data_IF_947227436724
#
_entry.id   IF_947227436724
#
_cell.length_a   1.000
_cell.length_b   1.000
_cell.length_c   1.000
_cell.angle_alpha   90.00
_cell.angle_beta   90.00
_cell.angle_gamma   90.00
#
_symmetry.space_group_name_H-M   'P 1'
#
loop_
_entity.id
_entity.type
_entity.pdbx_description
1 polymer ?
#
# COMPACT_ATOMS: atom_id res chain seq x y z
N UNK A 1 -18.57 -3.48 -14.51
CA UNK A 1 -18.03 -2.68 -13.41
C UNK A 1 -19.90 -2.47 -13.08
N UNK A 2 -20.24 -2.39 -12.08
CA UNK A 2 -21.70 -2.23 -11.69
C UNK A 2 -22.47 -0.48 -11.08
N UNK A 3 -22.71 0.08 -12.18
CA UNK A 3 -23.02 1.92 -11.95
C UNK A 3 -23.96 1.73 -10.90
N UNK A 4 -23.86 2.95 -9.99
CA UNK A 4 -24.43 3.00 -9.21
C UNK A 4 -25.42 3.93 -9.62
N UNK A 5 -27.47 3.42 -9.01
CA UNK A 5 -28.94 3.77 -9.88
C UNK A 5 -28.67 5.57 -9.46
N UNK A 6 -29.11 6.18 -10.80
CA UNK A 6 -29.02 7.22 -10.46
C UNK A 6 -27.59 8.54 -10.87
N UNK A 7 -26.75 7.45 -10.94
CA UNK A 7 -25.02 8.60 -11.13
C UNK A 7 -24.83 8.40 -12.88
N UNK A 8 -24.78 9.80 -13.42
CA UNK A 8 -24.35 10.31 -14.81
C UNK A 8 -22.91 9.93 -15.01
N UNK A 9 -22.71 8.63 -15.38
CA UNK A 9 -20.98 7.84 -15.34
C UNK A 9 -20.12 8.65 -16.43
N UNK A 10 -21.21 8.62 -17.68
CA UNK A 10 -20.62 9.91 -18.64
C UNK A 10 -20.27 11.20 -18.61
N UNK A 11 -21.25 11.91 -17.97
CA UNK A 11 -20.74 13.27 -17.48
C UNK A 11 -19.64 13.09 -16.59
N UNK A 12 -20.00 12.24 -15.52
CA UNK A 12 -18.93 12.36 -14.44
C UNK A 12 -17.33 11.92 -15.03
N UNK A 13 -17.06 11.49 -16.01
CA UNK A 13 -15.73 11.09 -16.67
C UNK A 13 -15.51 11.65 -17.45
N UNK A 14 -16.27 13.25 -18.28
CA UNK A 14 -15.46 13.76 -18.75
C UNK A 14 -15.69 14.90 -17.95
N UNK A 15 -16.35 15.14 -16.54
CA UNK A 15 -16.06 15.96 -15.39
C UNK A 15 -14.28 15.70 -14.83
N UNK A 16 -14.22 14.58 -14.48
CA UNK A 16 -12.89 14.18 -14.25
C UNK A 16 -11.73 14.33 -15.69
N UNK A 17 -12.14 14.06 -16.70
CA UNK A 17 -11.16 14.53 -17.56
C UNK A 17 -10.94 16.22 -17.52
N UNK A 18 -11.56 16.98 -17.27
CA UNK A 18 -11.85 18.40 -17.31
C UNK A 18 -10.73 19.06 -16.26
N UNK A 19 -10.69 18.52 -14.62
CA UNK A 19 -9.89 18.79 -13.69
C UNK A 19 -9.01 18.23 -14.16
N UNK A 20 -7.88 18.92 -14.51
CA UNK A 20 -6.67 18.92 -14.56
C UNK A 20 -5.98 17.17 -13.90
N UNK A 21 -5.58 16.33 -14.89
CA UNK A 21 -5.57 14.84 -14.76
C UNK A 21 -4.24 14.12 -13.97
N UNK A 22 -4.07 14.92 -12.93
CA UNK A 22 -2.64 14.59 -12.45
C UNK A 22 -3.22 14.20 -10.83
N UNK A 23 -3.99 14.76 -10.17
CA UNK A 23 -4.39 14.50 -8.93
C UNK A 23 -5.21 13.39 -8.61
N UNK A 24 -6.03 13.30 -9.92
CA UNK A 24 -7.51 12.07 -9.40
C UNK A 24 -7.37 10.94 -10.04
N UNK A 25 -6.25 10.82 -11.22
CA UNK A 25 -5.53 10.00 -11.82
C UNK A 25 -4.49 8.65 -10.71
N UNK A 26 -4.08 9.37 -9.58
CA UNK A 26 -3.37 8.81 -8.72
C UNK A 26 -4.83 7.58 -7.92
N UNK A 27 -6.14 8.65 -7.40
CA UNK A 27 -7.05 7.40 -6.82
C UNK A 27 -7.54 6.36 -7.96
N UNK A 28 -7.92 6.52 -9.16
CA UNK A 28 -8.05 5.73 -10.40
C UNK A 28 -7.02 4.64 -10.37
N UNK A 29 -5.93 4.71 -10.65
CA UNK A 29 -4.60 3.76 -10.04
C UNK A 29 -5.17 2.99 -9.08
N UNK A 30 -5.42 3.43 -8.04
CA UNK A 30 -5.88 2.29 -6.90
C UNK A 30 -7.15 1.66 -6.26
N UNK A 31 -8.39 2.47 -7.42
CA UNK A 31 -9.53 1.95 -7.60
C UNK A 31 -9.63 0.52 -8.76
N UNK A 32 -8.81 0.87 -9.91
CA UNK A 32 -8.45 0.03 -11.06
C UNK A 32 -9.88 0.67 -12.39
N UNK A 33 -9.74 2.27 -12.27
CA UNK A 33 -10.69 3.17 -12.91
C UNK A 33 -12.43 3.09 -12.48
N UNK A 34 -12.72 2.28 -11.38
CA UNK A 34 -14.09 2.37 -10.63
C UNK A 34 -14.43 3.40 -10.22
N UNK A 35 -13.31 4.66 -9.88
CA UNK A 35 -13.67 5.50 -9.48
C UNK A 35 -13.65 6.81 -10.98
N UNK A 36 -13.02 6.32 -11.85
CA UNK A 36 -13.86 7.28 -12.88
C UNK A 36 -15.35 7.10 -13.33
N UNK A 37 -15.48 5.89 -13.22
CA UNK A 37 -17.04 5.42 -13.53
C UNK A 37 -18.04 5.36 -12.80
N UNK A 38 -17.74 5.94 -11.64
CA UNK A 38 -18.22 5.88 -10.00
C UNK A 38 -19.72 4.55 -9.84
N UNK A 39 -18.33 3.84 -9.84
CA UNK A 39 -19.23 2.37 -9.49
C UNK A 39 -19.44 2.14 -8.39
N UNK A 40 -20.32 1.04 -7.85
CA UNK A 40 -20.63 0.45 -6.60
C UNK A 40 -19.09 0.59 -5.73
N UNK A 41 -18.00 -0.04 -6.29
CA UNK A 41 -16.40 -0.28 -5.61
C UNK A 41 -15.78 1.01 -5.67
N UNK A 42 -16.06 2.41 -5.86
CA UNK A 42 -15.28 3.67 -6.38
C UNK A 42 -14.54 3.74 -5.59
N UNK A 43 -14.95 3.89 -4.51
CA UNK A 43 -14.01 3.87 -2.79
C UNK A 43 -13.45 2.69 -2.77
N UNK A 44 -13.23 2.00 -3.44
CA UNK A 44 -12.41 0.74 -3.46
C UNK A 44 -11.98 0.27 -1.47
N UNK A 45 -10.81 -0.34 -1.63
CA UNK A 45 -10.33 -0.58 -0.19
C UNK A 45 -9.50 0.48 0.47
N UNK A 46 -9.69 1.40 -0.04
CA UNK A 46 -9.11 2.90 0.46
C UNK A 46 -9.12 3.39 2.05
N UNK A 47 -10.74 3.15 2.54
CA UNK A 47 -10.86 3.26 3.81
C UNK A 47 -10.53 2.09 5.05
N UNK A 48 -10.61 1.40 4.19
CA UNK A 48 -9.55 0.36 5.26
C UNK A 48 -8.41 0.57 5.31
N UNK A 49 -7.74 0.76 4.66
CA UNK A 49 -6.00 0.88 4.03
C UNK A 49 -6.20 2.34 5.52
N UNK A 50 -6.97 3.17 5.68
CA UNK A 50 -6.43 4.22 6.08
C UNK A 50 -7.25 4.09 7.75
N UNK A 51 -8.13 3.24 7.84
CA UNK A 51 -8.39 2.75 9.16
C UNK A 51 -7.71 1.95 9.55
N UNK A 52 -6.58 0.86 8.94
CA UNK A 52 -5.85 0.44 9.44
C UNK A 52 -4.71 0.84 9.82
N UNK A 53 -4.35 2.03 8.59
CA UNK A 53 -3.40 3.00 9.41
C UNK A 53 -3.47 3.61 10.78
N UNK A 54 -4.58 4.21 10.95
CA UNK A 54 -5.31 4.81 12.10
C UNK A 54 -4.82 4.12 13.36
N UNK A 55 -5.76 2.83 13.21
CA UNK A 55 -5.19 1.68 14.01
C UNK A 55 -4.29 0.92 14.65
N UNK A 56 -2.89 0.86 13.83
CA UNK A 56 -1.38 1.13 13.96
C UNK A 56 -0.98 2.19 14.73
N UNK A 57 -1.32 3.05 14.34
CA UNK A 57 -1.02 4.86 14.87
C UNK A 57 -1.86 4.57 16.24
N UNK A 58 -2.71 4.42 16.97
CA UNK A 58 -3.33 4.08 17.96
C UNK A 58 -2.95 3.58 18.59
N UNK A 59 -2.38 2.74 18.47
CA UNK A 59 -1.90 0.92 19.16
C UNK A 59 -1.10 1.62 19.77
N UNK A 60 -0.30 2.47 19.33
CA UNK A 60 1.50 2.76 20.12
C UNK A 60 0.85 3.76 20.82
N UNK A 61 0.05 4.64 20.42
CA UNK A 61 -0.49 5.94 21.42
C UNK A 61 -1.17 5.53 22.98
N UNK A 62 -2.27 4.50 22.67
CA UNK A 62 -3.06 4.18 23.52
C UNK A 62 -2.53 2.89 24.24
N UNK A 63 -2.50 3.15 25.36
CA UNK A 63 -1.68 2.00 25.93
C UNK A 63 -2.80 0.68 26.46
N UNK A 64 -4.07 0.36 26.11
CA UNK A 64 -5.08 -0.13 26.55
C UNK A 64 -5.53 -1.07 25.05
N UNK A 65 -4.25 -0.62 23.79
CA UNK A 65 -4.42 -1.10 22.56
C UNK A 65 -3.15 -1.53 22.34
N UNK A 66 -2.21 -1.48 22.82
CA UNK A 66 -0.83 -1.83 23.36
C UNK A 66 -0.87 -3.31 23.99
N UNK A 67 -1.87 -3.29 25.17
CA UNK A 67 -2.09 -4.70 26.01
C UNK A 67 -2.78 -5.64 25.26
N UNK A 68 -4.29 -5.28 24.50
CA UNK A 68 -4.83 -5.86 24.01
C UNK A 68 -3.72 -6.31 22.50
N UNK A 69 -2.97 -6.03 22.13
CA UNK A 69 -1.70 -6.55 20.63
C UNK A 69 -0.86 -7.47 21.61
N UNK A 70 -0.56 -7.56 22.81
CA UNK A 70 0.53 -8.47 23.74
C UNK A 70 -0.49 -9.63 23.87
N UNK A 71 -1.56 -9.40 24.09
CA UNK A 71 -2.74 -10.42 24.57
C UNK A 71 -2.46 -12.32 23.54
N UNK A 72 -2.03 -11.25 22.28
CA UNK A 72 -1.83 -12.95 20.85
C UNK A 72 -3.34 -12.53 19.98
N UNK A 73 -3.69 -13.92 19.67
CA UNK A 73 -4.92 -13.85 18.40
C UNK A 73 -6.17 -13.20 19.28
N UNK A 74 -6.14 -13.36 20.52
CA UNK A 74 -7.54 -12.74 20.95
C UNK A 74 -7.30 -11.49 20.89
N UNK A 75 -6.89 -11.07 21.48
CA UNK A 75 -6.45 -9.55 20.82
C UNK A 75 -5.90 -8.98 19.58
N UNK A 76 -5.34 -9.73 18.57
CA UNK A 76 -5.51 -8.97 17.30
C UNK A 76 -6.85 -9.28 16.42
N UNK A 77 -7.82 -10.40 17.16
CA UNK A 77 -9.06 -10.77 16.84
C UNK A 77 -9.53 -9.34 17.02
N UNK A 78 -9.76 -8.85 18.16
CA UNK A 78 -10.07 -7.52 19.12
C UNK A 78 -10.09 -5.87 18.06
N UNK A 79 -9.00 -6.23 17.81
CA UNK A 79 -8.06 -5.13 17.39
C UNK A 79 -8.86 -5.27 15.64
N UNK A 80 -8.70 -6.15 14.91
CA UNK A 80 -9.75 -5.82 13.63
C UNK A 80 -11.10 -6.01 13.75
N UNK A 81 -11.61 -6.23 14.95
CA UNK A 81 -13.18 -6.29 14.80
C UNK A 81 -13.18 -4.48 15.14
N UNK A 82 -12.29 -3.74 15.90
CA UNK A 82 -12.65 -2.38 16.02
C UNK A 82 -12.05 -1.55 14.60
N UNK A 83 -10.92 -2.14 14.24
CA UNK A 83 -10.49 -1.63 12.54
C UNK A 83 -11.67 -1.42 11.33
N UNK A 84 -12.89 -2.77 11.74
CA UNK A 84 -13.93 -3.10 10.72
C UNK A 84 -14.68 -2.00 11.14
N UNK A 85 -15.18 -1.42 12.36
CA UNK A 85 -16.02 -0.67 12.53
C UNK A 85 -15.78 0.78 11.90
N UNK A 86 -13.62 1.49 12.20
CA UNK A 86 -13.71 2.54 12.03
C UNK A 86 -13.51 2.16 10.43
N UNK A 87 -13.39 1.36 9.60
CA UNK A 87 -13.55 1.38 8.41
C UNK A 87 -14.96 1.99 7.45
N UNK A 88 -15.97 1.25 8.21
CA UNK A 88 -17.40 1.49 7.55
C UNK A 88 -17.14 2.92 8.24
N UNK A 89 -17.19 3.46 9.56
CA UNK A 89 -17.10 5.00 9.65
C UNK A 89 -16.68 5.81 9.24
N UNK A 90 -15.26 5.18 8.13
CA UNK A 90 -14.70 6.17 7.20
C UNK A 90 -15.14 6.46 6.02
N UNK A 91 -15.64 5.00 5.43
CA UNK A 91 -16.26 4.93 4.30
C UNK A 91 -17.58 5.68 4.15
N UNK A 92 -18.70 6.08 5.59
CA UNK A 92 -19.70 6.76 5.18
C UNK A 92 -19.52 8.22 5.23
N UNK A 93 -17.74 8.30 5.25
CA UNK A 93 -17.58 10.23 5.98
C UNK A 93 -17.06 10.31 4.45
N UNK A 94 -16.42 9.62 3.80
CA UNK A 94 -15.90 9.16 2.43
C UNK A 94 -16.93 9.27 1.33
N UNK A 95 -17.82 8.60 1.55
CA UNK A 95 -19.38 8.69 0.65
C UNK A 95 -20.13 9.95 0.45
N UNK A 96 -20.80 10.46 1.86
CA UNK A 96 -20.89 11.43 2.21
C UNK A 96 -20.60 12.60 1.72
N UNK A 97 -18.93 12.44 1.59
CA UNK A 97 -18.12 14.04 1.06
C UNK A 97 -18.06 13.68 -0.30
N UNK A 98 -18.36 12.75 -0.90
CA UNK A 98 -18.18 12.29 -2.75
C UNK A 98 -19.41 12.86 -3.19
N UNK A 99 -20.60 12.34 -2.35
CA UNK A 99 -22.10 12.86 -2.84
C UNK A 99 -22.62 13.88 -2.74
N UNK A 100 -22.10 14.50 -1.80
CA UNK A 100 -22.28 16.17 -1.93
C UNK A 100 -21.30 17.14 -2.24
N UNK A 101 -19.71 16.53 -2.81
CA UNK A 101 -18.85 16.97 -3.63
C UNK A 101 -19.23 17.41 -4.81
N UNK A 102 -19.53 16.15 -5.53
CA UNK A 102 -19.98 15.80 -6.94
C UNK A 102 -21.10 15.91 -7.21
N UNK A 103 -21.91 15.94 -6.18
CA UNK A 103 -23.47 16.15 -6.24
C UNK A 103 -24.36 17.04 -6.98
N UNK A 104 -23.60 18.31 -6.67
CA UNK A 104 -23.51 19.85 -6.91
C UNK A 104 -23.51 19.65 -8.55
N UNK A 105 -21.95 19.12 -8.88
CA UNK A 105 -21.54 19.27 -9.75
C UNK A 105 -22.17 18.44 -11.24
N UNK A 106 -23.51 17.89 -11.31
CA UNK A 106 -23.95 17.35 -11.83
C UNK A 106 -23.80 15.50 -11.94
N UNK A 107 -23.53 15.01 -11.11
CA UNK A 107 -23.40 13.39 -10.79
C UNK A 107 -24.22 13.19 -11.02
N UNK A 108 -25.50 13.75 -10.11
CA UNK A 108 -26.81 13.13 -10.05
C UNK A 108 -28.14 13.57 -11.48
N UNK A 109 -28.12 12.69 -12.22
CA UNK A 109 -29.05 12.51 -13.32
C UNK A 109 -30.20 13.21 -12.84
N UNK A 110 -30.23 14.91 -13.81
CA UNK A 110 -31.17 15.17 -13.69
C UNK A 110 -31.02 16.38 -12.36
N UNK A 111 -29.93 16.83 -11.80
CA UNK A 111 -29.55 17.49 -10.76
C UNK A 111 -31.19 19.08 -11.04
N UNK A 112 -30.75 19.85 -12.18
CA UNK A 112 -31.31 21.18 -12.48
C UNK A 112 -32.92 21.09 -12.12
N UNK A 113 -33.56 19.93 -12.19
CA UNK A 113 -35.04 19.77 -12.42
C UNK A 113 -35.59 18.87 -11.10
N UNK A 114 -34.92 18.65 -10.85
CA UNK A 114 -35.21 17.96 -8.97
C UNK A 114 -35.90 18.19 -7.43
N UNK A 115 -36.84 17.97 -7.04
CA UNK A 115 -36.95 18.78 -6.10
C UNK A 115 -36.14 18.19 -4.87
N UNK A 116 -36.08 18.59 -4.19
CA UNK A 116 -34.92 18.76 -2.85
C UNK A 116 -34.99 18.05 -2.11
N UNK A 117 -36.20 16.94 -1.87
CA UNK A 117 -36.77 15.60 -1.61
C UNK A 117 -35.98 14.40 -2.39
N UNK A 118 -36.29 14.54 -3.20
CA UNK A 118 -35.67 13.51 -4.53
C UNK A 118 -33.86 13.62 -4.54
N UNK A 119 -33.60 15.05 -5.01
CA UNK A 119 -31.73 14.91 -4.46
C UNK A 119 -31.44 14.19 -2.76
N UNK A 120 -31.91 14.35 -2.22
CA UNK A 120 -31.72 14.16 -0.65
C UNK A 120 -31.78 12.18 -0.65
N UNK A 121 -33.14 12.14 -1.32
CA UNK A 121 -32.99 10.39 -1.39
C UNK A 121 -31.91 9.96 -2.37
N UNK A 122 -31.44 10.66 -3.76
CA UNK A 122 -30.26 10.14 -4.29
C UNK A 122 -29.00 10.13 -3.85
N UNK A 123 -28.91 11.09 -2.67
CA UNK A 123 -27.43 11.33 -2.28
C UNK A 123 -27.68 9.88 -1.03
N UNK A 124 -28.49 9.59 -0.56
CA UNK A 124 -28.52 8.56 0.44
C UNK A 124 -28.28 7.41 -0.20
N UNK A 125 -29.07 6.97 -1.56
CA UNK A 125 -28.98 5.88 -2.14
C UNK A 125 -27.50 5.43 -2.26
N UNK A 126 -26.59 7.19 -2.97
CA UNK A 126 -25.31 6.54 -3.38
C UNK A 126 -24.75 6.60 -2.20
N UNK A 127 -24.84 7.24 -1.38
CA UNK A 127 -24.06 7.21 0.03
C UNK A 127 -23.73 5.67 0.57
N UNK A 128 -24.84 4.86 0.36
CA UNK A 128 -25.24 3.42 1.30
C UNK A 128 -25.15 2.89 -0.38
N UNK A 129 -24.74 2.61 -1.61
CA UNK A 129 -23.91 2.15 -2.22
C UNK A 129 -22.77 2.48 -2.01
N UNK A 130 -22.27 2.95 -1.89
CA UNK A 130 -20.46 3.59 -2.23
C UNK A 130 -20.03 2.69 -0.25
N UNK A 131 -20.51 2.95 0.11
CA UNK A 131 -20.26 2.13 1.88
C UNK A 131 -20.52 0.86 1.94
N UNK A 132 -21.66 0.59 1.30
CA UNK A 132 -22.06 -1.18 1.00
C UNK A 132 -20.71 -1.91 0.13
N UNK A 133 -20.65 -1.02 -1.32
CA UNK A 133 -19.42 -1.33 -1.83
C UNK A 133 -17.83 -1.91 -1.22
N UNK A 134 -17.35 -0.72 -0.13
CA UNK A 134 -16.46 -0.77 0.51
C UNK A 134 -16.73 -2.23 1.42
N UNK A 135 -17.69 -1.92 2.04
CA UNK A 135 -17.95 -3.17 3.42
C UNK A 135 -17.47 -3.86 2.55
N UNK A 136 -18.40 -4.30 1.36
CA UNK A 136 -18.08 -5.56 0.44
C UNK A 136 -16.96 -6.25 0.29
N UNK A 137 -16.21 -5.19 -0.51
CA UNK A 137 -14.66 -5.80 -0.73
C UNK A 137 -13.69 -5.61 0.67
N UNK A 138 -13.53 -5.02 1.87
CA UNK A 138 -13.20 -5.04 2.82
C UNK A 138 -13.88 -7.31 3.61
N UNK A 139 -14.82 -7.38 3.52
CA UNK A 139 -15.20 -8.90 3.89
C UNK A 139 -14.62 -9.70 3.07
N UNK A 140 -14.58 -9.44 1.64
CA UNK A 140 -14.15 -10.45 0.61
C UNK A 140 -12.82 -10.46 0.56
N UNK A 141 -12.19 -9.34 1.10
CA UNK A 141 -10.95 -9.57 1.49
C UNK A 141 -10.05 -10.03 2.49
N UNK A 142 -10.85 -10.28 4.09
CA UNK A 142 -10.92 -10.83 5.00
C UNK A 142 -10.89 -12.21 4.74
N UNK A 143 -12.23 -12.54 3.65
CA UNK A 143 -12.33 -13.83 3.88
C UNK A 143 -11.33 -15.15 2.59
N UNK A 144 -10.48 -14.03 2.07
CA UNK A 144 -9.18 -14.74 1.11
C UNK A 144 -8.23 -14.22 2.36
N UNK A 145 -8.41 -13.73 3.35
CA UNK A 145 -6.99 -13.80 4.15
C UNK A 145 -7.31 -14.95 5.38
N UNK A 146 -8.71 -15.13 5.72
CA UNK A 146 -9.40 -16.19 6.53
C UNK A 146 -8.97 -17.87 5.66
N UNK A 147 -9.24 -17.88 4.72
CA UNK A 147 -9.65 -19.28 4.22
C UNK A 147 -8.30 -19.47 2.67
N UNK A 148 -8.24 -18.44 2.37
CA UNK A 148 -6.98 -18.25 1.26
C UNK A 148 -5.80 -18.01 1.52
N UNK A 149 -4.78 -17.94 0.27
CA UNK A 149 -3.52 -17.76 0.88
C UNK A 149 -2.95 -16.47 0.79
N UNK A 150 -1.80 -15.81 1.88
CA UNK A 150 -2.00 -14.59 1.38
C UNK A 150 -2.61 -13.54 2.35
N UNK A 151 -2.36 -12.00 1.95
CA UNK A 151 -3.23 -11.65 2.39
C UNK A 151 -4.31 -10.67 1.81
N UNK A 152 -5.54 -11.07 2.08
CA UNK A 152 -6.86 -10.49 1.16
C UNK A 152 -6.67 -9.42 0.41
N UNK A 153 -6.57 -8.41 1.33
CA UNK A 153 -6.43 -7.07 1.44
C UNK A 153 -5.42 -6.65 0.10
N UNK A 154 -4.09 -7.21 0.36
CA UNK A 154 -3.13 -7.01 -0.62
C UNK A 154 -3.40 -7.53 -1.94
N UNK A 155 -4.10 -8.49 -1.99
CA UNK A 155 -4.61 -8.95 -3.20
C UNK A 155 -5.77 -8.28 -3.88
N UNK A 156 -6.37 -7.89 -3.13
CA UNK A 156 -7.47 -7.00 -3.75
C UNK A 156 -6.85 -5.33 -4.52
N UNK A 157 -5.93 -4.98 -3.70
CA UNK A 157 -5.56 -4.15 -4.30
C UNK A 157 -4.72 -4.08 -5.32
N UNK A 158 -3.94 -5.49 -5.30
CA UNK A 158 -3.37 -6.49 -6.53
C UNK A 158 -4.12 -6.46 -7.56
N UNK A 159 -5.54 -6.66 -7.69
CA UNK A 159 -6.33 -7.14 -8.64
C UNK A 159 -7.20 -5.48 -9.35
N UNK A 160 -7.18 -4.97 -8.54
CA UNK A 160 -7.21 -3.34 -9.09
C UNK A 160 -6.24 -2.71 -9.59
N UNK A 161 -4.98 -2.79 -9.12
CA UNK A 161 -3.98 -2.00 -10.05
C UNK A 161 -3.57 -2.82 -11.39
N UNK A 162 -3.32 -4.27 -11.45
CA UNK A 162 -3.75 -4.69 -12.36
C UNK A 162 -4.91 -4.68 -13.62
N UNK A 163 -5.60 -4.19 -12.80
CA UNK A 163 -7.00 -3.99 -13.41
C UNK A 163 -7.09 -2.40 -14.60
N UNK A 164 -6.46 -1.59 -14.10
CA UNK A 164 -5.91 -0.47 -14.86
C UNK A 164 -4.47 -0.70 -15.68
N UNK A 165 -3.44 -1.28 -15.82
CA UNK A 165 -3.01 -1.41 -16.37
C UNK A 165 -2.65 -1.58 -18.18
N UNK A 166 -3.90 -2.22 -18.31
CA UNK A 166 -3.95 -2.06 -20.00
C UNK A 166 -4.24 -0.98 -20.62
N UNK A 167 -5.45 0.37 -20.03
CA UNK A 167 -5.69 1.76 -20.22
C UNK A 167 -4.42 2.42 -19.71
N UNK A 168 -3.28 2.04 -18.90
CA UNK A 168 -1.87 2.88 -18.89
C UNK A 168 -1.09 2.42 -20.14
N UNK A 169 -1.16 1.45 -20.44
CA UNK A 169 -0.15 0.88 -21.80
C UNK A 169 -0.66 1.33 -23.24
N UNK A 170 -2.07 1.76 -22.98
CA UNK A 170 -2.92 2.39 -24.07
C UNK A 170 -2.37 3.78 -24.21
N UNK A 171 -2.45 4.51 -23.25
CA UNK A 171 -2.23 5.81 -22.95
C UNK A 171 -0.64 6.09 -23.18
N UNK A 172 0.48 4.89 -22.56
CA UNK A 172 2.06 5.39 -22.98
C UNK A 172 2.24 4.92 -24.59
N UNK A 173 1.40 4.24 -24.74
CA UNK A 173 1.61 3.74 -26.38
C UNK A 173 1.15 4.78 -27.57
N UNK A 174 -0.24 5.75 -27.11
CA UNK A 174 -0.45 6.66 -27.92
C UNK A 174 0.11 7.91 -27.60
N UNK A 175 0.89 7.92 -26.64
CA UNK A 175 1.35 9.32 -26.55
C UNK A 175 2.67 9.36 -26.99
N UNK A 176 3.24 8.34 -26.50
CA UNK A 176 5.01 8.28 -26.99
C UNK A 176 5.24 7.01 -27.91
N UNK A 177 4.61 6.17 -28.69
CA UNK A 177 5.08 5.31 -30.03
C UNK A 177 3.95 5.56 -31.59
N UNK A 178 2.52 6.16 -31.10
CA UNK A 178 1.68 6.17 -31.99
C UNK A 178 2.22 7.17 -32.65
N UNK A 179 2.46 8.57 -32.84
CA UNK A 179 2.87 10.02 -32.89
C UNK A 179 4.26 10.29 -33.55
N UNK A 180 5.20 9.14 -33.02
CA UNK A 180 6.25 9.38 -33.73
C UNK A 180 6.76 8.37 -35.26
N UNK A 181 7.74 8.74 -36.09
CA UNK A 181 8.20 7.71 -37.03
C UNK A 181 8.09 6.58 -36.20
N UNK A 182 8.37 5.52 -36.64
CA UNK A 182 8.11 3.94 -37.01
C UNK A 182 9.99 3.65 -36.19
N UNK A 183 10.89 4.19 -36.54
CA UNK A 183 12.39 4.19 -35.72
C UNK A 183 12.52 4.88 -34.10
N UNK A 184 11.87 6.10 -34.05
CA UNK A 184 12.14 6.53 -32.95
C UNK A 184 10.72 5.83 -32.08
N UNK A 185 9.21 5.62 -32.43
CA UNK A 185 8.49 4.65 -32.08
C UNK A 185 9.10 3.20 -31.66
N UNK A 186 9.08 2.55 -32.37
CA UNK A 186 10.46 1.01 -31.46
C UNK A 186 11.02 1.43 -30.67
N UNK A 187 12.05 2.69 -30.39
CA UNK A 187 12.93 2.66 -29.56
C UNK A 187 12.46 3.49 -28.51
N UNK A 188 11.76 4.45 -28.64
CA UNK A 188 10.71 4.46 -27.40
C UNK A 188 9.71 3.57 -26.47
N UNK A 189 9.30 2.41 -27.38
CA UNK A 189 8.69 1.25 -26.73
C UNK A 189 9.73 0.80 -26.13
N UNK A 190 10.88 0.29 -26.53
CA UNK A 190 12.34 -0.57 -26.14
C UNK A 190 12.41 0.12 -24.86
N UNK A 191 12.82 1.22 -24.73
CA UNK A 191 13.34 2.16 -23.55
C UNK A 191 12.22 2.09 -22.22
N UNK A 192 10.75 2.16 -22.82
CA UNK A 192 9.82 2.27 -21.81
C UNK A 192 9.74 0.98 -21.00
N UNK A 193 9.91 -0.10 -21.56
CA UNK A 193 10.02 -1.63 -21.24
C UNK A 193 11.31 -2.04 -20.68
N UNK A 194 12.28 -1.85 -21.38
CA UNK A 194 13.76 -1.27 -20.10
C UNK A 194 13.51 -0.95 -18.98
N UNK A 195 13.02 -0.06 -18.65
CA UNK A 195 12.96 0.95 -17.17
C UNK A 195 11.56 0.27 -16.21
N UNK A 196 10.67 -0.27 -17.33
CA UNK A 196 9.40 -1.46 -16.48
C UNK A 196 10.24 -2.39 -15.81
N UNK A 197 11.23 -3.23 -17.03
CA UNK A 197 12.08 -4.78 -16.55
C UNK A 197 13.18 -4.23 -15.11
N UNK A 198 13.63 -2.79 -15.44
CA UNK A 198 14.74 -2.62 -14.24
C UNK A 198 13.69 -1.60 -13.25
N UNK A 199 12.87 -1.50 -13.03
CA UNK A 199 12.35 -1.65 -11.74
C UNK A 199 11.48 -2.82 -11.28
N UNK A 200 11.35 -3.47 -11.84
CA UNK A 200 10.80 -4.80 -10.87
C UNK A 200 12.40 -5.99 -11.02
N UNK A 201 13.34 -5.42 -11.69
CA UNK A 201 14.61 -6.33 -11.02
C UNK A 201 14.88 -5.54 -9.44
N UNK A 202 14.73 -3.89 -9.51
CA UNK A 202 15.32 -3.13 -8.59
C UNK A 202 14.21 -3.60 -7.16
N UNK A 203 13.24 -3.99 -7.34
CA UNK A 203 11.96 -3.83 -6.54
C UNK A 203 12.30 -5.59 -5.82
N UNK A 204 12.33 -6.81 -6.39
CA UNK A 204 12.72 -7.67 -6.28
C UNK A 204 14.12 -8.11 -5.47
N UNK A 205 15.08 -7.12 -5.89
CA UNK A 205 16.13 -6.95 -4.69
C UNK A 205 15.97 -6.45 -3.44
N UNK A 206 15.41 -5.26 -3.63
CA UNK A 206 15.07 -4.87 -2.47
C UNK A 206 13.84 -5.64 -1.23
N UNK A 207 13.01 -6.76 -1.87
CA UNK A 207 11.87 -7.30 -1.16
C UNK A 207 12.91 -9.00 -0.80
N UNK A 208 13.78 -9.05 -1.58
CA UNK A 208 13.95 -10.72 -1.23
C UNK A 208 15.33 -10.62 -0.30
N UNK A 209 16.35 -9.49 -0.27
CA UNK A 209 17.33 -8.94 0.11
C UNK A 209 17.26 -9.87 1.78
N UNK A 210 18.17 -10.18 2.21
CA UNK A 210 17.95 -10.41 3.80
C UNK A 210 19.58 -10.45 4.45
N UNK A 211 19.67 -10.35 5.69
CA UNK A 211 20.71 -10.27 6.31
C UNK A 211 20.80 -11.56 7.35
N UNK A 212 21.65 -12.49 7.16
CA UNK A 212 21.17 -13.75 7.96
C UNK A 212 22.30 -13.33 9.20
N UNK A 213 21.80 -13.38 10.38
CA UNK A 213 22.69 -13.03 11.67
C UNK A 213 22.57 -14.58 12.16
N UNK A 214 23.98 -14.99 12.56
CA UNK A 214 24.10 -16.55 12.74
C UNK A 214 23.94 -16.89 14.53
N UNK A 215 23.13 -17.84 14.76
CA UNK A 215 22.93 -17.94 15.91
C UNK A 215 23.13 -19.76 16.42
N UNK A 216 23.73 -19.48 17.51
CA UNK A 216 24.34 -20.87 18.08
C UNK A 216 23.55 -21.02 18.70
N UNK A 217 22.88 -22.68 19.01
CA UNK A 217 22.03 -23.08 20.05
C UNK A 217 23.43 -23.86 20.92
N UNK A 218 22.87 -24.02 22.38
CA UNK A 218 23.48 -24.73 22.86
C UNK A 218 23.12 -26.19 23.24
N UNK A 219 24.13 -26.97 22.89
CA UNK A 219 23.87 -28.48 22.99
C UNK A 219 23.15 -29.13 23.79
N UNK A 220 21.79 -29.37 23.65
CA UNK A 220 21.23 -30.58 24.88
C UNK A 220 21.37 -31.89 24.94
N UNK A 221 22.18 -32.18 25.88
CA UNK A 221 22.53 -33.67 26.39
C UNK A 221 21.49 -33.80 26.80
N UNK A 222 20.99 -35.38 26.07
CA UNK A 222 19.52 -36.07 26.48
C UNK A 222 20.22 -37.46 26.48
N UNK A 223 20.65 -37.83 27.62
CA UNK A 223 21.03 -38.96 28.02
C UNK A 223 22.72 -39.34 27.78
N UNK A 224 23.25 -40.27 27.10
CA UNK A 224 24.31 -40.99 26.32
C UNK A 224 24.42 -40.27 24.60
N UNK A 225 23.48 -39.84 23.98
CA UNK A 225 23.50 -38.60 22.84
C UNK A 225 23.82 -37.65 23.24
N UNK A 226 24.74 -36.99 22.41
CA UNK A 226 24.95 -35.59 22.09
C UNK A 226 24.40 -35.16 20.79
N UNK A 227 23.93 -34.53 20.70
CA UNK A 227 22.90 -34.25 19.62
C UNK A 227 23.53 -32.40 19.34
N UNK A 228 24.71 -32.36 18.20
CA UNK A 228 25.53 -31.19 17.84
C UNK A 228 24.44 -30.18 17.96
N UNK A 229 25.23 -29.11 18.66
CA UNK A 229 24.57 -27.65 18.12
C UNK A 229 23.90 -27.29 17.09
N UNK A 230 23.09 -27.12 16.93
CA UNK A 230 22.44 -26.71 15.31
C UNK A 230 22.54 -25.07 15.25
N UNK A 231 23.70 -24.84 14.37
CA UNK A 231 23.70 -22.87 14.36
C UNK A 231 22.76 -22.97 12.94
N UNK A 232 22.04 -22.16 13.43
CA UNK A 232 20.38 -21.64 12.51
C UNK A 232 21.07 -20.00 12.28
N UNK A 233 20.29 -19.57 11.46
CA UNK A 233 20.13 -17.71 11.46
C UNK A 233 19.30 -17.30 11.42
N UNK A 234 19.27 -15.63 12.04
CA UNK A 234 17.97 -15.07 12.12
C UNK A 234 18.13 -14.30 10.73
N UNK A 235 17.15 -14.25 9.81
CA UNK A 235 16.61 -13.61 8.66
C UNK A 235 16.12 -12.65 8.83
N UNK A 236 16.97 -11.16 8.79
CA UNK A 236 16.38 -10.01 8.67
C UNK A 236 16.13 -9.41 7.78
N UNK A 237 14.76 -9.18 7.10
CA UNK A 237 14.55 -8.37 5.48
C UNK A 237 15.35 -6.98 5.66
N UNK A 238 16.24 -6.55 4.69
CA UNK A 238 16.18 -5.33 4.05
C UNK A 238 14.83 -4.45 4.17
N UNK A 239 13.98 -5.01 3.44
CA UNK A 239 12.65 -4.13 3.74
C UNK A 239 11.69 -4.86 4.32
N UNK A 240 11.93 -4.58 5.58
CA UNK A 240 11.33 -5.22 7.24
C UNK A 240 9.45 -4.54 6.85
N UNK A 241 9.37 -3.65 6.37
CA UNK A 241 8.32 -2.33 6.41
C UNK A 241 7.84 -2.95 4.71
N UNK A 242 8.16 -3.57 4.17
CA UNK A 242 7.18 -3.86 3.10
C UNK A 242 7.06 -2.25 2.17
N UNK A 243 5.58 -2.35 1.71
CA UNK A 243 5.21 -1.24 0.82
C UNK A 243 4.43 -0.54 1.34
N UNK A 244 4.06 -0.32 2.57
CA UNK A 244 3.48 0.24 3.77
C UNK A 244 3.70 1.65 3.58
N UNK A 245 5.10 1.86 4.31
CA UNK A 245 5.77 3.10 4.61
C UNK A 245 5.55 4.11 2.94
N UNK A 246 5.67 3.66 2.14
CA UNK A 246 5.35 4.28 0.70
C UNK A 246 3.49 4.79 0.50
N UNK A 247 2.64 3.61 1.24
CA UNK A 247 1.62 3.89 1.32
C UNK A 247 0.28 4.91 2.25
N UNK A 248 1.50 4.55 3.52
CA UNK A 248 1.22 5.97 4.14
C UNK A 248 1.69 7.75 3.91
N UNK A 249 2.80 7.43 3.02
CA UNK A 249 3.49 8.75 2.76
C UNK A 249 2.64 9.65 1.50
N UNK A 250 2.38 8.96 0.69
CA UNK A 250 1.37 8.77 -0.56
C UNK A 250 0.02 9.62 -0.27
N UNK A 251 -0.70 8.86 0.92
CA UNK A 251 -1.85 8.86 1.44
C UNK A 251 -2.24 9.80 2.36
N UNK A 252 -1.16 9.99 3.54
CA UNK A 252 -1.22 11.37 3.79
C UNK A 252 -0.63 12.34 3.35
N UNK A 253 -0.01 12.49 2.51
CA UNK A 253 0.31 13.77 1.09
C UNK A 253 -1.28 14.18 0.46
N UNK A 254 -2.17 13.27 0.02
CA UNK A 254 -3.39 13.28 -0.66
C UNK A 254 -4.41 13.34 -0.35
N UNK A 255 -4.32 12.98 1.08
CA UNK A 255 -5.42 13.37 1.77
C UNK A 255 -5.99 14.46 2.34
N UNK A 256 -5.14 15.79 2.27
CA UNK A 256 -5.62 17.01 2.04
C UNK A 256 -5.94 17.83 0.77
N UNK A 257 -5.42 17.24 -0.33
CA UNK A 257 -5.59 17.82 -1.73
C UNK A 257 -7.24 16.92 -2.04
N UNK A 258 -7.35 15.85 -1.41
CA UNK A 258 -8.52 15.36 -1.98
C UNK A 258 -9.98 16.37 -1.02
N UNK A 259 -9.47 16.86 0.15
CA UNK A 259 -10.64 17.57 0.88
C UNK A 259 -10.79 18.19 0.27
N UNK A 260 -10.08 19.14 -0.09
CA UNK A 260 -10.04 20.72 -0.68
C UNK A 260 -10.64 20.42 -2.37
N UNK A 261 -10.28 19.70 -2.99
CA UNK A 261 -10.57 19.38 -4.52
C UNK A 261 -12.88 18.75 -4.27
N UNK A 262 -12.56 18.08 -2.63
CA UNK A 262 -13.87 17.90 -2.54
C UNK A 262 -14.96 19.15 -2.58
N UNK A 263 -14.73 20.38 -1.69
CA UNK A 263 -15.19 21.12 -0.62
C UNK A 263 -14.93 22.59 -1.70
N UNK A 264 -14.00 22.52 -3.02
CA UNK A 264 -13.22 23.81 -3.99
C UNK A 264 -13.54 23.61 -5.06
N UNK A 265 -13.96 23.85 -6.19
CA UNK A 265 -13.54 23.86 -7.16
C UNK A 265 -12.03 24.14 -7.99
N UNK A 266 -11.80 25.30 -6.76
CA UNK A 266 -10.41 25.57 -7.46
C UNK A 266 -9.55 24.97 -6.83
N UNK A 267 -8.13 25.25 -7.81
CA UNK A 267 -7.04 24.20 -7.12
C UNK A 267 -6.08 25.55 -6.32
N UNK A 268 -6.12 25.51 -5.08
CA UNK A 268 -5.00 25.97 -4.29
C UNK A 268 -3.89 26.38 -4.59
N UNK A 269 -3.03 27.22 -4.19
CA UNK A 269 -1.53 26.77 -4.80
C UNK A 269 -0.84 26.12 -4.02
N UNK A 270 -1.31 26.02 -2.69
CA UNK A 270 -0.54 24.67 -1.40
C UNK A 270 -0.85 23.70 -2.18
N UNK A 271 -1.64 23.47 -2.42
CA UNK A 271 -2.34 22.06 -2.95
C UNK A 271 -1.26 21.27 -4.02
N UNK A 272 -0.66 21.97 -4.47
CA UNK A 272 0.56 21.97 -5.73
C UNK A 272 1.48 21.02 -5.00
N UNK A 273 1.96 21.77 -4.00
CA UNK A 273 3.12 21.07 -3.30
C UNK A 273 2.80 19.27 -3.36
N UNK A 274 1.25 19.25 -2.12
CA UNK A 274 1.55 18.10 -2.36
C UNK A 274 1.15 16.73 -3.52
N UNK A 275 0.55 17.66 -4.30
CA UNK A 275 0.40 16.66 -5.48
C UNK A 275 1.33 16.21 -6.09
N UNK A 276 1.46 14.93 -6.76
CA UNK A 276 2.83 13.99 -7.10
C UNK A 276 2.70 14.48 -8.84
N UNK A 277 1.59 15.28 -8.94
CA UNK A 277 2.14 15.47 -10.53
C UNK A 277 2.43 16.84 -11.10
N UNK A 278 2.61 17.67 -10.05
CA UNK A 278 3.69 18.91 -10.72
C UNK A 278 4.63 18.72 -10.26
N UNK A 279 5.30 17.31 -9.24
CA UNK A 279 6.85 17.54 -8.86
C UNK A 279 7.61 17.26 -10.00
N UNK A 280 8.85 17.17 -9.93
CA UNK A 280 9.82 17.78 -11.35
C UNK A 280 9.81 18.03 -12.61
N UNK A 281 8.57 18.91 -13.00
CA UNK A 281 7.82 19.41 -14.18
C UNK A 281 8.94 20.89 -14.23
N UNK A 282 9.72 20.74 -15.47
CA UNK A 282 10.83 21.37 -15.96
C UNK A 282 10.02 23.37 -15.58
N UNK A 283 8.78 22.96 -15.72
CA UNK A 283 8.23 24.31 -15.78
C UNK A 283 7.65 25.53 -14.81
N UNK A 284 7.74 24.63 -13.77
CA UNK A 284 7.45 24.82 -12.21
C UNK A 284 8.53 24.38 -11.26
N UNK A 285 10.04 24.63 -11.61
CA UNK A 285 10.38 23.58 -10.11
C UNK A 285 10.48 23.99 -8.54
N UNK A 286 9.58 25.22 -8.65
CA UNK A 286 8.75 25.73 -7.41
C UNK A 286 8.49 24.23 -6.22
N UNK A 287 7.73 23.24 -6.95
CA UNK A 287 6.62 22.30 -6.63
C UNK A 287 7.60 21.32 -6.09
N UNK A 288 8.87 21.07 -6.70
CA UNK A 288 9.32 20.09 -6.47
C UNK A 288 10.08 19.95 -4.71
N UNK A 289 9.38 20.77 -4.15
CA UNK A 289 9.57 20.91 -2.43
C UNK A 289 9.00 19.74 -2.01
N UNK A 290 7.64 19.41 -2.13
CA UNK A 290 6.86 18.35 -2.12
C UNK A 290 7.43 17.32 -2.23
N UNK A 291 8.15 16.78 -3.50
CA UNK A 291 8.96 15.57 -3.27
C UNK A 291 9.87 15.19 -1.96
N UNK A 292 10.75 16.49 -1.89
CA UNK A 292 11.57 16.70 -0.36
C UNK A 292 10.41 15.88 0.50
N UNK A 293 9.43 16.78 0.98
CA UNK A 293 8.62 16.39 1.95
C UNK A 293 8.37 14.72 1.82
N UNK A 294 7.90 14.32 0.87
CA UNK A 294 7.17 12.98 0.45
C UNK A 294 8.39 12.06 0.36
N UNK A 295 9.94 12.22 0.32
CA UNK A 295 10.85 11.37 0.72
C UNK A 295 11.48 11.02 2.25
N UNK A 296 10.96 13.04 2.94
CA UNK A 296 11.38 12.75 4.59
C UNK A 296 10.27 11.36 4.68
N UNK A 297 8.93 11.74 4.13
CA UNK A 297 8.02 10.99 4.96
C UNK A 297 8.16 9.51 4.97
N UNK A 298 8.79 9.03 3.67
CA UNK A 298 9.11 7.43 3.23
C UNK A 298 9.79 6.99 4.52
N UNK A 299 10.76 7.72 4.60
CA UNK A 299 12.20 7.38 5.79
C UNK A 299 11.40 7.55 6.96
N UNK A 300 10.61 8.50 7.34
CA UNK A 300 10.19 8.38 8.85
C UNK A 300 8.98 6.98 8.97
N UNK A 301 8.24 7.07 7.82
CA UNK A 301 7.36 5.75 7.85
C UNK A 301 7.72 4.60 7.93
N UNK A 302 9.22 4.25 7.04
CA UNK A 302 10.14 2.93 7.20
C UNK A 302 10.49 3.01 8.57
N UNK A 303 10.96 3.70 9.49
CA UNK A 303 11.83 3.29 10.54
C UNK A 303 10.53 3.08 11.58
N UNK A 304 9.64 4.27 11.73
CA UNK A 304 8.23 3.70 12.33
C UNK A 304 7.77 2.96 12.08
N UNK A 305 7.31 2.25 11.28
CA UNK A 305 6.22 1.03 10.97
C UNK A 305 7.34 -0.24 11.06
N UNK A 306 8.76 -0.65 10.67
CA UNK A 306 9.91 -1.17 11.25
C UNK A 306 9.70 -1.39 12.49
N UNK A 307 9.83 -0.54 13.49
CA UNK A 307 9.65 -0.58 15.41
C UNK A 307 8.28 -1.18 15.48
N UNK A 308 7.53 -0.79 15.07
CA UNK A 308 6.17 -1.73 15.45
C UNK A 308 6.01 -3.40 14.92
N UNK A 309 6.80 -3.36 13.70
CA UNK A 309 6.31 -5.13 13.25
C UNK A 309 7.85 -5.71 13.28
N UNK A 310 8.64 -5.10 14.00
CA UNK A 310 9.95 -6.30 14.44
C UNK A 310 10.63 -5.34 16.39
N UNK A 311 10.13 -6.33 17.28
CA UNK A 311 11.06 -5.49 18.37
C UNK A 311 11.87 -5.80 18.78
N UNK A 312 13.13 -5.91 19.13
CA UNK A 312 14.49 -6.47 19.35
C UNK A 312 14.78 -6.79 20.49
N UNK A 313 13.69 -6.17 21.66
CA UNK A 313 13.49 -6.60 23.20
C UNK A 313 13.21 -8.46 23.23
N UNK A 314 11.97 -8.31 22.88
CA UNK A 314 11.31 -9.85 22.26
C UNK A 314 12.18 -10.73 22.04
N UNK A 315 12.41 -10.47 20.82
CA UNK A 315 13.17 -11.46 20.39
C UNK A 315 14.76 -12.29 20.88
N UNK A 316 15.23 -10.82 21.45
CA UNK A 316 16.87 -11.51 22.82
C UNK A 316 16.09 -12.01 23.47
N UNK A 317 15.26 -11.72 24.27
CA UNK A 317 14.37 -12.80 25.40
C UNK A 317 13.98 -14.17 24.84
N UNK A 318 13.74 -14.33 23.79
CA UNK A 318 12.89 -15.82 23.26
C UNK A 318 14.68 -16.39 22.99
N UNK A 319 15.37 -16.11 22.15
CA UNK A 319 16.75 -16.16 22.21
C UNK A 319 17.39 -16.58 23.44
N UNK A 320 17.26 -16.07 24.45
CA UNK A 320 17.76 -16.41 26.02
C UNK A 320 16.95 -17.61 26.19
N UNK A 321 15.80 -17.23 26.40
CA UNK A 321 15.00 -18.69 26.81
C UNK A 321 15.08 -19.52 26.01
N UNK A 322 15.37 -20.09 24.98
CA UNK A 322 15.49 -20.63 23.73
C UNK A 322 16.86 -21.53 24.12
N UNK A 323 17.97 -20.96 24.95
CA UNK A 323 19.48 -21.29 24.98
C UNK A 323 19.83 -20.92 23.39
N UNK A 324 19.97 -19.48 22.82
CA UNK A 324 20.53 -19.15 21.70
C UNK A 324 21.44 -17.90 21.88
N UNK A 325 22.69 -18.40 21.29
CA UNK A 325 23.74 -16.96 21.21
C UNK A 325 23.81 -16.40 20.30
N UNK A 326 24.54 -15.43 20.13
CA UNK A 326 25.24 -14.58 18.58
C UNK A 326 26.25 -14.99 19.27
N UNK A 327 26.90 -15.72 18.45
CA UNK A 327 28.62 -15.48 18.67
C UNK A 327 29.20 -13.85 18.82
N UNK A 328 29.75 -14.07 20.21
CA UNK A 328 30.79 -12.76 20.22
C UNK A 328 29.98 -12.05 20.80
N UNK A 329 28.82 -12.29 21.39
CA UNK A 329 27.75 -11.19 22.15
C UNK A 329 27.14 -11.97 23.63
N UNK A 330 27.22 -11.58 24.28
CA UNK A 330 26.64 -11.82 25.83
C UNK A 330 24.50 -11.98 25.56
N UNK A 331 24.03 -12.70 26.00
CA UNK A 331 22.18 -13.03 25.54
C UNK A 331 21.93 -12.37 26.69
N UNK A 332 21.10 -11.43 26.03
CA UNK A 332 20.15 -10.67 27.07
C UNK A 332 20.11 -9.30 26.64
N UNK A 333 20.19 -8.11 26.73
CA UNK A 333 19.91 -6.94 26.97
C UNK A 333 21.31 -6.36 25.76
N UNK A 334 22.39 -7.22 25.69
CA UNK A 334 23.67 -6.79 24.44
C UNK A 334 22.96 -7.04 23.91
N UNK A 335 22.39 -7.96 23.73
CA UNK A 335 21.91 -9.04 22.43
C UNK A 335 20.81 -8.22 21.74
N UNK A 336 20.00 -7.23 22.27
CA UNK A 336 18.83 -6.52 22.00
C UNK A 336 19.60 -5.45 21.61
N UNK A 337 20.23 -4.89 21.97
CA UNK A 337 20.90 -3.56 21.65
C UNK A 337 22.00 -4.00 20.35
N UNK A 338 22.52 -5.09 19.81
CA UNK A 338 23.23 -5.28 18.90
C UNK A 338 21.90 -5.68 17.75
N UNK A 339 21.29 -6.40 17.58
CA UNK A 339 19.76 -6.48 16.89
C UNK A 339 19.81 -4.74 16.52
N UNK A 340 19.25 -4.00 17.15
CA UNK A 340 18.55 -2.57 17.10
C UNK A 340 19.82 -2.06 16.05
N UNK A 341 20.91 -2.24 16.64
CA UNK A 341 22.13 -1.70 15.70
C UNK A 341 21.87 -2.10 14.49
N UNK A 342 21.75 -3.35 14.10
CA UNK A 342 21.46 -3.34 13.10
C UNK A 342 20.42 -3.53 12.30
N UNK A 343 19.31 -3.46 13.12
CA UNK A 343 18.24 -3.04 12.17
C UNK A 343 18.14 -1.77 11.76
N UNK A 344 18.54 -0.71 12.47
CA UNK A 344 18.74 0.51 11.76
C UNK A 344 19.61 0.84 10.90
N UNK A 345 20.57 0.08 10.90
CA UNK A 345 21.16 -0.02 9.61
C UNK A 345 20.26 -0.76 8.29
N UNK A 346 19.61 -1.53 7.99
CA UNK A 346 19.26 -2.78 7.39
C UNK A 346 17.95 -1.38 7.24
N UNK A 347 17.15 -1.36 8.19
CA UNK A 347 15.91 -0.16 7.61
C UNK A 347 16.67 1.25 6.91
N UNK A 348 17.73 2.06 7.13
CA UNK A 348 18.04 2.74 6.67
C UNK A 348 18.28 2.32 4.86
N UNK A 349 19.15 1.39 4.95
CA UNK A 349 19.49 0.29 3.49
C UNK A 349 18.07 0.74 2.40
N UNK A 350 17.33 0.02 3.79
CA UNK A 350 15.98 -0.35 2.92
C UNK A 350 14.58 0.59 1.96
N UNK A 351 15.19 1.75 3.04
CA UNK A 351 13.95 3.07 3.10
C UNK A 351 14.56 3.69 1.43
N UNK A 352 16.49 3.95 1.31
CA UNK A 352 16.92 4.69 0.79
C UNK A 352 16.76 3.61 -0.81
N UNK A 353 16.30 2.17 -0.45
CA UNK A 353 15.92 1.47 -1.62
C UNK A 353 14.72 1.49 -2.48
N UNK A 354 13.93 2.20 -0.84
CA UNK A 354 12.13 2.33 -1.66
C UNK A 354 12.09 4.05 -2.26
N UNK A 355 13.02 4.72 -1.47
CA UNK A 355 12.64 6.15 -2.31
C UNK A 355 13.16 6.01 -3.56
N UNK A 356 14.37 5.26 -4.15
CA UNK A 356 15.00 5.59 -5.44
C UNK A 356 14.03 4.93 -6.08
N UNK A 357 13.20 3.59 -6.03
CA UNK A 357 12.46 2.77 -6.54
C UNK A 357 10.88 3.74 -6.99
N UNK A 358 10.60 4.46 -5.86
CA UNK A 358 9.21 5.98 -5.79
C UNK A 358 9.68 6.87 -6.58
N UNK A 359 11.03 7.52 -7.10
CA UNK A 359 11.41 8.63 -7.54
C UNK A 359 11.24 8.18 -8.95
N UNK A 360 11.82 7.21 -9.56
CA UNK A 360 12.41 6.64 -11.13
C UNK A 360 11.02 6.84 -11.58
N UNK A 361 9.68 6.67 -11.53
CA UNK A 361 8.26 6.97 -12.13
C UNK A 361 7.96 8.67 -12.21
N UNK A 362 8.00 8.82 -10.48
CA UNK A 362 8.30 10.34 -10.49
C UNK A 362 8.70 11.16 -11.29
N UNK A 363 10.39 10.86 -11.72
CA UNK A 363 11.11 11.46 -12.52
C UNK A 363 10.42 11.63 -14.23
N UNK A 364 10.37 10.24 -14.13
CA UNK A 364 9.71 10.26 -15.50
C UNK A 364 8.41 10.87 -15.84
N UNK A 365 7.45 11.06 -15.68
CA UNK A 365 6.38 11.08 -15.55
C UNK A 365 6.71 13.44 -15.46
N UNK A 366 7.43 13.39 -14.75
CA UNK A 366 7.83 14.83 -14.16
C UNK A 366 8.36 15.36 -15.56
N UNK A 367 9.68 14.45 -16.13
CA UNK A 367 10.85 14.90 -17.52
C UNK A 367 10.04 14.57 -18.91
N UNK A 368 8.89 13.27 -18.97
CA UNK A 368 8.35 13.07 -19.99
C UNK A 368 6.82 13.59 -20.04
N UNK A 369 6.47 14.38 -19.16
CA UNK A 369 5.36 14.87 -19.08
C UNK A 369 4.03 13.15 -19.71
N UNK A 370 4.70 12.10 -19.20
CA UNK A 370 3.67 10.77 -19.16
C UNK A 370 2.64 11.12 -17.90
N UNK A 371 1.42 11.40 -18.18
CA UNK A 371 0.24 11.14 -17.47
C UNK A 371 -0.10 9.72 -17.11
N UNK A 372 1.14 9.09 -16.43
CA UNK A 372 0.89 7.29 -16.37
C UNK A 372 0.50 7.21 -14.97
N UNK A 373 -0.85 6.90 -14.77
CA UNK A 373 -1.20 6.06 -13.28
C UNK A 373 -0.26 5.29 -12.75
N UNK A 374 0.83 4.38 -13.45
CA UNK A 374 1.44 3.48 -13.20
C UNK A 374 2.71 3.96 -13.12
N UNK A 375 2.02 4.37 -11.45
CA UNK A 375 3.25 4.77 -10.28
C UNK A 375 4.57 3.75 -9.86
N UNK A 376 5.64 4.49 -9.60
CA UNK A 376 6.35 3.24 -8.78
C UNK A 376 5.77 2.51 -7.47
N UNK A 377 4.87 2.84 -7.12
CA UNK A 377 3.82 2.62 -6.03
C UNK A 377 3.17 1.32 -6.06
N UNK A 378 2.58 1.46 -7.64
CA UNK A 378 2.01 0.10 -7.83
C UNK A 378 3.12 -0.73 -8.35
N UNK A 379 4.33 -0.90 -9.34
CA UNK A 379 5.26 -1.59 -9.35
C UNK A 379 5.62 -2.55 -7.77
N UNK A 380 5.43 -1.41 -7.10
CA UNK A 380 6.30 -1.90 -6.02
C UNK A 380 5.06 -3.01 -4.91
N UNK A 381 3.82 -2.77 -4.80
CA UNK A 381 2.99 -3.46 -4.59
C UNK A 381 2.30 -4.74 -5.32
N UNK A 382 2.75 -4.64 -6.83
CA UNK A 382 2.50 -6.07 -7.69
C UNK A 382 3.40 -6.48 -7.15
N UNK A 383 4.58 -6.49 -7.26
CA UNK A 383 5.82 -7.50 -7.04
C UNK A 383 6.07 -7.74 -5.65
N UNK A 384 5.77 -6.98 -4.85
CA UNK A 384 5.80 -7.68 -3.25
C UNK A 384 4.52 -8.06 -2.39
N UNK A 385 3.19 -7.86 -3.38
CA UNK A 385 2.29 -8.91 -3.10
C UNK A 385 2.64 -10.45 -3.69
N UNK A 386 3.17 -9.99 -5.00
CA UNK A 386 3.08 -11.57 -5.54
C UNK A 386 4.50 -12.42 -4.48
N UNK A 387 5.35 -11.89 -4.47
CA UNK A 387 6.53 -12.38 -4.01
C UNK A 387 5.96 -13.03 -2.43
N UNK A 388 5.28 -12.23 -1.80
CA UNK A 388 4.98 -12.63 -0.22
C UNK A 388 3.96 -13.78 -0.18
N UNK A 389 2.80 -13.71 -1.09
CA UNK A 389 1.72 -14.83 -1.74
C UNK A 389 2.40 -16.12 -2.34
N UNK A 390 3.60 -16.03 -3.00
CA UNK A 390 4.92 -17.47 -3.28
C UNK A 390 5.38 -17.61 -2.18
N UNK A 391 6.24 -16.97 -1.14
CA UNK A 391 6.50 -17.68 0.27
C UNK A 391 5.68 -18.14 0.80
N UNK A 392 4.01 -17.59 1.00
CA UNK A 392 3.33 -18.16 1.92
C UNK A 392 2.66 -19.48 1.14
N UNK A 393 2.79 -19.61 -0.27
CA UNK A 393 2.17 -20.87 -1.10
C UNK A 393 3.36 -22.27 -0.36
N UNK A 394 4.79 -21.70 -0.21
CA UNK A 394 6.07 -22.38 -0.37
C UNK A 394 5.69 -23.05 0.82
N UNK A 395 5.49 -22.26 2.03
CA UNK A 395 5.51 -22.99 3.46
C UNK A 395 4.23 -23.59 3.79
N UNK A 396 3.33 -23.15 3.15
CA UNK A 396 1.96 -24.33 3.27
C UNK A 396 2.07 -25.52 2.82
N UNK A 397 2.58 -25.29 1.12
CA UNK A 397 3.34 -27.01 0.39
C UNK A 397 4.07 -27.76 1.84
N UNK A 398 5.18 -26.69 1.77
CA UNK A 398 6.01 -27.73 3.22
C UNK A 398 5.58 -28.44 4.14
N UNK A 399 4.77 -27.44 4.70
CA UNK A 399 3.53 -27.97 6.21
C UNK A 399 2.55 -29.17 6.00
N UNK A 400 2.38 -29.52 4.40
CA UNK A 400 1.59 -30.14 3.82
C UNK A 400 2.59 -31.68 3.76
N UNK A 401 3.64 -31.73 2.83
CA UNK A 401 4.65 -32.74 2.77
C UNK A 401 5.08 -33.64 4.22
N UNK A 402 5.31 -32.62 5.20
CA UNK A 402 5.17 -32.97 6.99
C UNK A 402 4.35 -33.98 7.51
N UNK A 403 3.17 -33.89 6.76
CA UNK A 403 1.82 -34.51 7.51
C UNK A 403 1.56 -35.96 6.92
N UNK A 404 2.58 -36.14 5.38
CA UNK A 404 2.24 -37.29 5.51
C UNK A 404 2.71 -38.13 5.46
N UNK A 405 4.32 -38.02 6.49
CA UNK A 405 4.99 -38.99 7.39
C UNK A 405 4.50 -39.43 9.06
N UNK A 406 3.21 -38.79 9.50
CA UNK A 406 2.69 -39.00 10.47
C UNK A 406 1.50 -39.62 10.73
N UNK A 407 1.14 -40.17 9.43
CA UNK A 407 -0.15 -40.81 9.22
C UNK A 407 0.16 -42.50 8.62
N UNK A 408 0.79 -42.71 9.60
CA UNK A 408 0.83 -44.63 9.57
C UNK A 408 0.72 -45.05 10.85
#
# INVERSE_FOLDING_TARGET
>A
MLPIPGVDTEYFSTLLSGINNGDLSYLSAFTGGSFEKMSLFALSITPYITSSIIMQLLTIAIPKLEEMQKEGEDGRKKIASITRYVTIGLALIESVAMAIGFGKQGLIKGYADMSTIHYVSSIVVVVAALTGGSALLMWIGERITENGVGNGISIVLLINIISGMPNDFATLYSTFVAPKTIAKGVLAGAVILAILILMVILVCFLQDGERRIPVQYSQKVTGRKSMGGQSTHIPLKVNTAGVMPIIFASSLMQFPVIIVQLFSSTTYEWTKYLSSSYWCKVATPKYSLGLLLYIVLVIVFAYFYTSITFNPVEVADNMKRAGGVIPGITPGKSTSEYLNKILNYIVFVGAVGLMIIALIPIMCSGFFNASVSFGGTSIIIIVGVVLETLKQIEAQMCNRYYRGFLSE
#
